data_IF_310977392153
#
_entry.id   IF_310977392153
#
_cell.length_a   1.000
_cell.length_b   1.000
_cell.length_c   1.000
_cell.angle_alpha   90.00
_cell.angle_beta   90.00
_cell.angle_gamma   90.00
#
_symmetry.space_group_name_H-M   'P 1'
#
loop_
_entity.id
_entity.type
_entity.pdbx_description
1 polymer ?
#
# COMPACT_ATOMS: atom_id res chain seq x y z
N UNK A 1 -0.23 6.74 -19.85
CA UNK A 1 -1.40 6.86 -20.15
C UNK A 1 -1.77 6.04 -20.89
N UNK A 2 -0.74 5.15 -22.38
CA UNK A 2 -0.77 4.05 -22.68
C UNK A 2 -1.43 3.04 -22.37
N UNK A 3 -0.89 2.74 -21.05
CA UNK A 3 -0.97 1.26 -20.47
C UNK A 3 -2.47 1.19 -19.63
N UNK A 4 -2.73 2.71 -19.19
CA UNK A 4 -4.13 2.65 -18.94
C UNK A 4 -5.23 2.80 -19.58
N UNK A 5 -5.18 3.51 -21.02
CA UNK A 5 -6.14 3.31 -22.20
C UNK A 5 -6.29 1.74 -22.53
N UNK A 6 -5.33 0.87 -22.75
CA UNK A 6 -5.03 -0.48 -22.74
C UNK A 6 -5.82 -1.20 -21.81
N UNK A 7 -5.90 -0.82 -20.59
CA UNK A 7 -6.68 -1.56 -19.49
C UNK A 7 -7.74 -1.10 -19.53
N UNK A 8 -8.52 0.38 -19.71
CA UNK A 8 -9.86 0.86 -20.03
C UNK A 8 -10.51 -0.24 -21.04
N UNK A 9 -9.62 -0.25 -22.12
CA UNK A 9 -10.33 -1.18 -23.38
C UNK A 9 -10.23 -2.51 -23.27
N UNK A 10 -9.78 -2.99 -22.47
CA UNK A 10 -9.86 -4.31 -21.68
C UNK A 10 -10.64 -4.45 -20.72
N UNK A 11 -11.08 -4.10 -19.75
CA UNK A 11 -11.57 -3.63 -18.73
C UNK A 11 -13.35 -3.94 -19.15
N UNK A 12 -13.58 -2.74 -19.55
CA UNK A 12 -14.59 -2.57 -20.41
C UNK A 12 -15.53 -3.25 -21.57
N UNK A 13 -14.18 -3.43 -22.41
CA UNK A 13 -14.27 -4.31 -23.46
C UNK A 13 -15.44 -3.05 -24.66
N UNK A 14 -14.95 -1.75 -24.77
CA UNK A 14 -15.08 -0.88 -25.75
C UNK A 14 -14.32 -0.31 -26.11
N UNK A 15 -13.92 -0.15 -27.61
CA UNK A 15 -12.94 0.15 -28.49
C UNK A 15 -13.29 1.99 -27.96
N UNK A 16 -12.31 2.53 -27.80
CA UNK A 16 -12.52 4.03 -27.85
C UNK A 16 -11.06 4.38 -28.46
N UNK A 17 -10.90 5.38 -28.99
CA UNK A 17 -8.92 6.25 -29.44
C UNK A 17 -8.40 6.73 -28.68
N UNK A 18 -7.49 6.65 -28.63
CA UNK A 18 -6.38 7.11 -27.52
C UNK A 18 -6.26 8.38 -27.15
N UNK A 19 -6.44 9.04 -28.59
CA UNK A 19 -6.77 10.77 -28.45
C UNK A 19 -8.26 11.44 -27.97
N UNK A 20 -8.95 10.38 -27.97
CA UNK A 20 -10.51 10.60 -26.66
C UNK A 20 -10.66 10.35 -25.69
N UNK A 21 -9.69 9.60 -25.56
CA UNK A 21 -9.26 9.09 -23.82
C UNK A 21 -8.09 10.21 -22.99
N UNK A 22 -7.56 10.47 -23.77
CA UNK A 22 -6.20 11.66 -23.67
C UNK A 22 -6.85 12.79 -23.34
N UNK A 23 -7.89 13.19 -24.46
CA UNK A 23 -8.62 14.55 -23.87
C UNK A 23 -9.93 14.31 -22.80
N UNK A 24 -10.29 13.26 -22.57
CA UNK A 24 -11.06 13.21 -21.17
C UNK A 24 -10.23 13.50 -20.11
N UNK A 25 -9.42 12.34 -20.20
CA UNK A 25 -8.42 12.41 -19.06
C UNK A 25 -7.13 13.71 -18.60
N UNK A 26 -7.40 14.58 -20.01
CA UNK A 26 -6.97 15.82 -19.24
C UNK A 26 -7.84 16.76 -18.50
N UNK A 27 -9.34 16.75 -19.01
CA UNK A 27 -10.04 17.53 -18.90
C UNK A 27 -10.62 17.25 -17.32
N UNK A 28 -10.63 15.43 -16.96
CA UNK A 28 -10.83 15.46 -15.41
C UNK A 28 -9.57 16.00 -14.04
N UNK A 29 -8.50 17.01 -14.74
CA UNK A 29 -7.84 17.27 -14.37
C UNK A 29 -7.04 16.28 -13.07
N UNK A 30 -7.03 15.00 -13.45
CA UNK A 30 -6.07 14.29 -12.53
C UNK A 30 -4.55 14.07 -12.66
N UNK A 31 -3.83 14.99 -11.64
CA UNK A 31 -2.39 15.03 -11.58
C UNK A 31 -2.28 13.09 -11.06
N UNK A 32 -1.22 12.67 -11.62
CA UNK A 32 -0.28 11.27 -11.57
C UNK A 32 0.65 11.68 -10.50
N UNK A 33 0.51 11.89 -9.39
CA UNK A 33 1.67 12.18 -8.75
C UNK A 33 2.28 11.08 -8.58
N UNK A 34 3.90 11.33 -8.98
CA UNK A 34 4.48 10.54 -8.65
C UNK A 34 4.77 10.77 -7.23
N UNK A 35 4.61 9.34 -6.12
CA UNK A 35 5.39 9.05 -5.15
C UNK A 35 6.47 9.14 -5.08
N UNK A 36 7.01 10.61 -5.14
CA UNK A 36 8.46 10.86 -4.85
C UNK A 36 9.01 10.09 -3.53
N UNK A 37 10.08 9.39 -3.20
CA UNK A 37 10.96 8.92 -2.30
C UNK A 37 10.45 8.04 -1.48
N UNK A 38 9.98 6.88 -1.77
CA UNK A 38 9.75 5.61 -1.37
C UNK A 38 10.64 4.36 -1.79
N UNK A 39 12.03 4.78 -1.55
CA UNK A 39 12.46 3.88 -2.14
C UNK A 39 12.83 2.66 -0.92
N UNK A 40 12.92 1.61 -1.22
CA UNK A 40 13.45 0.31 -0.59
C UNK A 40 14.88 0.47 -0.26
N UNK A 41 14.98 0.27 0.56
CA UNK A 41 16.70 0.56 1.19
C UNK A 41 17.96 -0.82 0.90
N UNK A 42 16.82 -2.05 0.35
CA UNK A 42 17.69 -3.39 -0.46
C UNK A 42 17.65 -2.80 -1.41
N UNK A 43 16.54 -2.16 -2.17
CA UNK A 43 16.64 -1.42 -4.08
C UNK A 43 17.87 -0.34 -4.22
N UNK A 44 17.58 0.39 -2.81
CA UNK A 44 17.97 1.93 -2.88
C UNK A 44 20.18 1.21 -3.11
N UNK A 45 20.42 0.35 -1.70
CA UNK A 45 21.40 -0.29 -1.85
C UNK A 45 22.23 -0.90 -2.59
N UNK A 46 21.43 -1.92 -3.63
CA UNK A 46 21.94 -2.48 -4.81
C UNK A 46 22.18 -1.56 -5.74
N UNK A 47 21.58 -0.50 -5.77
CA UNK A 47 21.59 0.36 -6.96
C UNK A 47 22.87 1.32 -7.09
N UNK A 48 23.31 1.32 -5.72
CA UNK A 48 24.37 2.34 -5.53
C UNK A 48 25.49 0.94 -5.94
N UNK A 49 25.31 -0.14 -5.45
CA UNK A 49 26.38 -0.84 -5.50
C UNK A 49 26.19 -1.17 -7.20
N UNK A 50 25.21 -1.54 -8.08
CA UNK A 50 25.69 -1.22 -9.75
C UNK A 50 26.44 -0.55 -10.15
N UNK A 51 25.93 0.68 -9.76
CA UNK A 51 26.76 2.01 -9.77
C UNK A 51 28.34 1.73 -9.80
N UNK A 52 28.44 1.44 -8.76
CA UNK A 52 30.16 1.70 -8.36
C UNK A 52 30.62 0.12 -8.99
N UNK A 53 30.24 -1.08 -9.00
CA UNK A 53 31.01 -1.84 -9.71
C UNK A 53 30.97 -1.75 -11.63
N UNK A 54 30.02 -0.73 -11.89
CA UNK A 54 29.66 -1.22 -13.39
C UNK A 54 28.73 -2.59 -14.02
N UNK A 55 28.40 -2.90 -12.96
CA UNK A 55 27.56 -4.07 -13.17
C UNK A 55 26.28 -3.86 -13.40
N UNK A 56 25.19 -3.98 -14.37
CA UNK A 56 23.79 -4.01 -15.13
C UNK A 56 23.09 -4.87 -13.76
N UNK A 57 21.56 -4.16 -13.98
CA UNK A 57 20.92 -4.88 -12.64
C UNK A 57 20.91 -6.38 -13.25
N UNK A 58 20.60 -6.81 -14.22
CA UNK A 58 20.69 -8.19 -14.89
C UNK A 58 22.17 -8.98 -14.99
N UNK A 59 23.09 -8.41 -14.66
CA UNK A 59 24.35 -9.31 -14.17
C UNK A 59 24.96 -9.68 -12.50
N UNK A 60 24.12 -10.58 -12.04
CA UNK A 60 23.98 -10.81 -10.52
C UNK A 60 25.40 -11.61 -10.64
N UNK A 61 25.88 -11.40 -9.50
CA UNK A 61 26.98 -12.14 -9.46
C UNK A 61 26.76 -13.42 -7.78
N UNK A 62 27.40 -14.39 -7.88
CA UNK A 62 26.76 -15.65 -7.20
C UNK A 62 27.77 -14.92 -6.05
N UNK A 63 29.02 -14.50 -6.62
CA UNK A 63 30.13 -14.48 -5.53
C UNK A 63 29.98 -13.24 -4.69
N UNK A 64 28.74 -12.32 -4.82
CA UNK A 64 28.37 -10.78 -4.16
C UNK A 64 26.70 -11.11 -3.33
N UNK A 65 27.86 -10.86 -1.75
CA UNK A 65 26.11 -10.63 -0.77
C UNK A 65 24.74 -9.76 -1.40
N UNK A 66 25.20 -8.42 -2.04
CA UNK A 66 24.62 -7.05 -2.16
C UNK A 66 23.88 -8.30 -3.07
N UNK A 67 24.74 -8.77 -4.05
CA UNK A 67 23.73 -9.19 -5.40
C UNK A 67 22.71 -10.26 -4.78
N UNK A 68 23.04 -11.42 -4.04
CA UNK A 68 22.00 -12.77 -3.95
C UNK A 68 21.23 -12.05 -2.86
N UNK A 69 21.50 -10.63 -1.81
CA UNK A 69 20.31 -9.91 -1.56
C UNK A 69 19.38 -9.07 -2.09
N UNK A 70 19.86 -9.13 -3.07
CA UNK A 70 18.61 -7.70 -4.09
C UNK A 70 17.73 -9.74 -4.74
N UNK A 71 18.79 -9.92 -5.01
CA UNK A 71 17.62 -11.11 -5.66
C UNK A 71 16.51 -12.06 -4.63
N UNK A 72 17.04 -12.04 -3.57
CA UNK A 72 15.73 -13.22 -2.54
C UNK A 72 15.00 -11.88 -2.58
N UNK A 73 15.75 -10.83 -2.06
CA UNK A 73 14.56 -10.00 -2.39
C UNK A 73 13.68 -9.43 -3.50
N UNK A 74 13.75 -9.68 -4.41
CA UNK A 74 13.16 -9.89 -6.00
C UNK A 74 12.49 -10.61 -6.03
N UNK A 75 12.93 -11.96 -5.52
CA UNK A 75 12.16 -12.94 -5.27
C UNK A 75 10.80 -13.34 -4.30
N UNK A 76 11.12 -12.87 -3.53
CA UNK A 76 10.12 -12.46 -1.88
C UNK A 76 9.12 -11.43 -3.05
N UNK A 77 8.97 -10.21 -2.96
CA UNK A 77 8.30 -9.65 -3.46
C UNK A 77 7.30 -9.90 -4.83
N UNK A 78 8.26 -10.62 -5.91
CA UNK A 78 7.66 -11.35 -6.88
C UNK A 78 6.41 -12.40 -6.36
N UNK A 79 6.84 -12.83 -5.78
CA UNK A 79 6.27 -14.38 -5.22
C UNK A 79 5.06 -14.22 -4.01
N UNK A 80 5.21 -12.74 -3.17
CA UNK A 80 4.18 -12.62 -2.41
C UNK A 80 3.13 -11.64 -3.30
N UNK A 81 3.38 -11.35 -4.25
CA UNK A 81 2.59 -10.23 -5.28
C UNK A 81 1.82 -11.49 -6.32
N UNK A 82 2.38 -12.37 -6.86
CA UNK A 82 1.38 -13.71 -7.26
C UNK A 82 0.88 -14.08 -6.38
N UNK A 83 0.82 -14.83 -4.97
CA UNK A 83 0.20 -14.87 -4.14
C UNK A 83 -1.09 -14.07 -3.74
N UNK A 84 -0.71 -12.65 -3.46
CA UNK A 84 -1.72 -11.66 -3.44
C UNK A 84 -2.57 -11.53 -4.42
N UNK A 85 -2.31 -11.66 -5.66
CA UNK A 85 -3.54 -11.70 -6.77
C UNK A 85 -4.14 -13.18 -6.91
N UNK A 86 -3.68 -14.52 -6.65
CA UNK A 86 -4.41 -15.17 -6.50
C UNK A 86 -5.52 -15.13 -5.20
N UNK A 87 -4.79 -15.06 -4.11
CA UNK A 87 -5.93 -14.84 -3.41
C UNK A 87 -7.14 -13.66 -3.36
N UNK A 88 -6.34 -12.65 -4.48
CA UNK A 88 -7.98 -11.22 -4.21
C UNK A 88 -8.68 -12.20 -5.36
N UNK A 89 -8.89 -13.34 -6.32
CA UNK A 89 -9.86 -13.63 -6.61
C UNK A 89 -10.32 -15.15 -6.33
N UNK A 90 -10.03 -15.54 -4.92
CA UNK A 90 -10.82 -16.41 -3.98
C UNK A 90 -12.15 -16.49 -3.70
N UNK A 91 -12.63 -17.20 -3.28
CA UNK A 91 -14.16 -16.80 -2.92
C UNK A 91 -14.50 -17.69 -1.53
N UNK A 92 -13.83 -18.76 -0.87
CA UNK A 92 -13.23 -19.67 0.31
C UNK A 92 -13.22 -19.02 1.56
N UNK A 93 -12.91 -18.29 1.69
CA UNK A 93 -13.08 -16.98 2.87
C UNK A 93 -13.09 -15.66 3.08
N UNK A 94 -12.75 -14.81 3.58
CA UNK A 94 -12.51 -13.64 3.78
C UNK A 94 -10.99 -13.32 3.54
N UNK A 95 -10.80 -12.62 2.79
CA UNK A 95 -9.06 -12.05 2.09
C UNK A 95 -9.58 -10.61 2.37
N UNK A 96 -8.91 -9.74 2.82
CA UNK A 96 -8.37 -8.50 3.13
C UNK A 96 -6.73 -8.02 3.74
N UNK A 97 -7.13 -6.43 2.84
CA UNK A 97 -5.33 -5.93 3.44
C UNK A 97 -5.81 -5.36 4.77
N UNK A 98 -4.84 -5.42 5.27
CA UNK A 98 -4.75 -4.66 6.26
C UNK A 98 -3.60 -3.13 6.27
N UNK A 99 -3.90 -1.94 6.64
CA UNK A 99 -3.35 -1.28 6.29
C UNK A 99 -3.53 0.10 7.63
N UNK A 100 -2.06 0.39 8.22
CA UNK A 100 -2.10 0.91 9.41
C UNK A 100 -1.38 2.54 8.88
N UNK A 101 -2.41 3.34 8.65
CA UNK A 101 -2.39 5.03 7.89
C UNK A 101 -1.41 5.45 8.97
N UNK A 102 -0.78 6.44 8.13
CA UNK A 102 0.45 7.82 8.62
C UNK A 102 -0.96 8.43 9.52
N UNK A 103 0.18 8.29 10.49
CA UNK A 103 -0.45 9.65 11.78
C UNK A 103 -1.39 10.77 11.17
N UNK A 104 -2.06 10.60 11.23
CA UNK A 104 -3.25 12.11 11.09
C UNK A 104 -3.28 13.05 12.19
N UNK A 105 -2.61 14.21 11.43
CA UNK A 105 -2.27 15.37 12.49
C UNK A 105 -3.68 15.92 11.99
N UNK A 106 -4.37 16.37 13.15
CA UNK A 106 -6.38 17.01 13.05
C UNK A 106 -5.97 18.47 13.91
N UNK A 107 -7.19 19.28 13.72
CA UNK A 107 -7.39 19.22 12.24
C UNK A 107 -6.79 19.51 11.25
N UNK A 108 -7.09 19.24 9.78
CA UNK A 108 -6.54 19.77 8.59
C UNK A 108 -7.13 21.03 8.34
N UNK A 109 -6.74 21.84 8.11
CA UNK A 109 -6.99 23.04 7.71
C UNK A 109 -6.10 24.01 7.39
N UNK A 110 -5.76 24.73 6.34
CA UNK A 110 -4.58 25.57 5.69
C UNK A 110 -4.92 26.73 5.30
N UNK A 111 -6.41 26.79 5.67
CA UNK A 111 -6.93 28.71 4.91
C UNK A 111 -6.29 29.20 6.15
N UNK A 112 -6.79 28.73 7.19
CA UNK A 112 -6.77 30.16 8.15
C UNK A 112 -5.38 29.86 9.49
N UNK A 113 -5.17 31.29 9.33
CA UNK A 113 -3.81 31.31 10.24
C UNK A 113 -3.83 30.48 11.33
N UNK A 114 -4.68 30.82 12.07
CA UNK A 114 -5.49 30.32 13.96
C UNK A 114 -5.35 28.89 13.68
N UNK A 115 -5.45 28.27 12.68
CA UNK A 115 -5.64 26.92 12.66
C UNK A 115 -4.59 25.86 12.28
N UNK A 116 -3.44 26.84 11.84
CA UNK A 116 -2.42 26.97 11.36
C UNK A 116 -1.37 26.67 12.51
N UNK A 117 -1.73 27.28 13.49
CA UNK A 117 -0.71 28.15 15.10
C UNK A 117 -1.78 26.59 16.00
N UNK A 118 -2.53 26.34 15.57
CA UNK A 118 -3.25 25.58 16.88
C UNK A 118 -2.56 23.77 17.22
N UNK A 119 -2.51 23.77 18.60
CA UNK A 119 -2.10 22.30 18.84
C UNK A 119 -2.92 21.00 18.33
N UNK A 120 -1.83 20.17 17.43
CA UNK A 120 -2.76 19.17 16.39
C UNK A 120 -2.96 17.89 17.22
N UNK A 121 -4.33 17.51 17.14
CA UNK A 121 -4.63 16.02 17.48
C UNK A 121 -3.88 15.29 16.86
N UNK A 122 -3.78 14.17 17.06
CA UNK A 122 -2.66 12.76 16.28
C UNK A 122 -3.92 11.94 16.74
N UNK A 123 -4.13 11.36 15.32
CA UNK A 123 -5.40 10.29 15.00
C UNK A 123 -4.76 9.41 14.46
N UNK A 124 -5.33 8.69 14.94
CA UNK A 124 -4.22 6.94 14.18
C UNK A 124 -5.75 5.88 13.44
N UNK A 125 -5.16 5.13 12.32
CA UNK A 125 -6.69 4.92 11.72
C UNK A 125 -5.98 3.55 10.80
N UNK A 126 -6.22 2.60 11.39
CA UNK A 126 -6.24 0.78 10.84
C UNK A 126 -7.54 1.04 10.00
N UNK A 127 -7.12 -0.42 9.11
CA UNK A 127 -8.18 -0.38 7.76
C UNK A 127 -8.33 -1.57 7.09
N UNK A 128 -9.16 -2.40 7.03
CA UNK A 128 -9.25 -3.45 6.64
C UNK A 128 -10.00 -3.51 5.20
N UNK A 129 -9.31 -3.50 4.60
CA UNK A 129 -10.04 -3.27 3.14
C UNK A 129 -10.09 -4.89 2.41
N UNK A 130 -10.98 -5.26 2.18
CA UNK A 130 -11.50 -6.18 1.50
C UNK A 130 -10.82 -6.54 0.04
N UNK A 131 -9.78 -7.71 -0.60
CA UNK A 131 -9.49 -7.46 -1.61
C UNK A 131 -10.61 -7.72 -2.91
N UNK A 132 -10.26 -6.72 -4.29
CA UNK A 132 -11.48 -6.55 -5.47
C UNK A 132 -12.63 -7.50 -5.68
N UNK A 133 -12.33 -8.90 -5.36
CA UNK A 133 -13.73 -9.60 -5.67
C UNK A 133 -14.84 -9.67 -4.54
N UNK A 134 -14.17 -9.17 -3.32
CA UNK A 134 -15.04 -8.89 -2.36
C UNK A 134 -16.41 -7.92 -2.05
N UNK A 135 -17.83 -7.91 -2.14
CA UNK A 135 -18.60 -7.00 -1.93
C UNK A 135 -18.78 -6.31 -0.50
N UNK A 136 -17.77 -6.89 0.57
CA UNK A 136 -17.66 -6.27 1.80
C UNK A 136 -17.36 -4.99 2.18
N UNK A 137 -17.54 -4.30 2.71
CA UNK A 137 -17.35 -3.01 3.30
C UNK A 137 -16.12 -2.83 3.94
N UNK A 138 -15.32 -2.10 3.43
CA UNK A 138 -13.82 -1.61 4.24
C UNK A 138 -14.29 -1.46 5.91
N UNK A 139 -13.34 -2.03 6.49
CA UNK A 139 -13.42 -1.33 7.90
C UNK A 139 -12.50 -0.41 8.51
N UNK A 140 -12.66 0.43 9.30
CA UNK A 140 -11.86 1.48 9.52
C UNK A 140 -11.60 1.68 11.25
N UNK A 141 -10.85 1.77 11.67
CA UNK A 141 -10.55 2.04 13.54
C UNK A 141 -10.06 3.11 13.70
N UNK A 142 -10.81 4.36 13.64
CA UNK A 142 -10.27 5.28 14.30
C UNK A 142 -10.11 5.49 15.67
N UNK A 143 -8.92 6.04 15.82
CA UNK A 143 -8.70 6.68 17.30
C UNK A 143 -7.63 7.44 17.49
N UNK A 144 -8.06 8.42 18.85
CA UNK A 144 -6.36 9.63 18.83
C UNK A 144 -5.65 9.28 19.95
N UNK A 145 -4.62 9.43 20.31
CA UNK A 145 -4.07 9.93 21.47
C UNK A 145 -4.30 10.33 22.87
N UNK A 146 -5.45 11.07 22.75
CA UNK A 146 -6.30 10.99 24.04
C UNK A 146 -6.91 9.75 24.64
N UNK A 147 -7.46 9.19 23.55
CA UNK A 147 -7.77 7.58 23.80
C UNK A 147 -7.38 6.44 24.51
N UNK A 148 -5.95 6.29 23.30
CA UNK A 148 -4.99 5.05 23.45
C UNK A 148 -3.77 5.88 22.98
N UNK A 149 -2.55 5.22 23.00
CA UNK A 149 -1.43 5.47 21.72
C UNK A 149 -1.09 4.87 20.97
N UNK A 150 -0.04 4.24 20.18
CA UNK A 150 -0.17 3.49 19.09
C UNK A 150 0.91 2.58 19.20
N UNK A 151 0.70 1.74 20.84
CA UNK A 151 1.81 0.71 21.20
C UNK A 151 0.94 -0.64 20.26
N UNK A 152 1.62 -1.79 20.60
CA UNK A 152 1.33 -2.89 20.09
C UNK A 152 0.05 -3.38 20.39
N UNK A 153 -0.48 -2.97 22.25
CA UNK A 153 -1.45 -4.02 22.25
C UNK A 153 -2.73 -2.66 21.82
N UNK A 154 -2.96 -1.42 21.30
CA UNK A 154 -3.33 -0.89 20.76
C UNK A 154 -4.14 -1.11 19.30
N UNK A 155 -2.95 -1.74 18.49
CA UNK A 155 -3.25 -2.24 17.37
C UNK A 155 -3.75 -3.52 17.62
N UNK A 156 -3.26 -4.02 18.09
CA UNK A 156 -3.98 -5.69 18.54
C UNK A 156 -5.52 -5.52 18.67
N UNK A 157 -5.98 -4.75 19.36
CA UNK A 157 -7.08 -4.11 19.55
C UNK A 157 -8.17 -4.00 18.47
N UNK A 158 -7.24 -3.50 17.42
CA UNK A 158 -7.80 -3.14 16.30
C UNK A 158 -7.81 -4.77 15.60
N UNK A 159 -7.12 -5.20 15.59
CA UNK A 159 -7.31 -6.75 14.76
C UNK A 159 -8.08 -7.40 15.82
N UNK A 160 -8.57 -7.68 16.71
CA UNK A 160 -9.35 -7.87 17.55
C UNK A 160 -10.86 -7.50 17.45
N UNK A 161 -11.07 -6.58 17.51
CA UNK A 161 -12.10 -5.84 16.89
C UNK A 161 -12.22 -5.93 15.38
N UNK A 162 -11.87 -6.22 14.73
CA UNK A 162 -11.89 -6.59 13.03
C UNK A 162 -12.42 -8.19 12.93
N UNK A 163 -11.66 -9.28 14.03
CA UNK A 163 -12.21 -10.27 14.14
C UNK A 163 -13.92 -10.40 14.77
N UNK A 164 -14.18 -10.16 15.57
CA UNK A 164 -15.39 -9.62 16.29
C UNK A 164 -16.72 -9.16 15.17
N UNK A 165 -16.33 -8.42 14.68
CA UNK A 165 -16.57 -7.59 13.65
C UNK A 165 -17.58 -8.30 12.08
N UNK A 166 -16.53 -9.18 11.92
CA UNK A 166 -16.67 -10.06 10.86
C UNK A 166 -17.47 -11.16 11.31
N UNK A 167 -17.09 -11.61 12.17
CA UNK A 167 -17.98 -12.89 12.72
C UNK A 167 -17.72 -13.63 12.64
N UNK A 168 -18.62 -14.95 12.24
CA UNK A 168 -18.35 -16.62 11.92
C UNK A 168 -17.88 -16.67 10.32
N UNK A 169 -16.64 -16.51 10.25
CA UNK A 169 -16.25 -16.99 8.92
C UNK A 169 -14.98 -17.79 9.13
N UNK A 170 -14.96 -18.92 8.20
CA UNK A 170 -14.27 -20.26 8.25
C UNK A 170 -13.17 -19.95 8.54
N UNK A 171 -12.86 -18.79 7.56
CA UNK A 171 -11.24 -18.28 7.17
C UNK A 171 -10.97 -17.01 6.99
N UNK A 172 -10.47 -15.95 7.44
CA UNK A 172 -9.56 -15.20 7.27
C UNK A 172 -8.28 -15.02 7.22
N UNK A 173 -8.07 -14.44 6.23
CA UNK A 173 -6.68 -14.30 5.37
C UNK A 173 -6.39 -12.98 5.22
N UNK A 174 -5.28 -11.90 6.11
CA UNK A 174 -5.11 -10.92 6.48
C UNK A 174 -3.61 -10.48 5.93
N UNK A 175 -3.50 -9.79 4.50
CA UNK A 175 -2.36 -9.32 3.73
C UNK A 175 -1.83 -8.21 4.88
N UNK A 176 -0.57 -8.10 5.55
CA UNK A 176 0.30 -6.91 5.77
C UNK A 176 1.11 -5.90 5.28
N UNK A 177 1.39 -5.49 4.92
CA UNK A 177 2.27 -5.27 4.39
C UNK A 177 3.66 -5.07 6.02
N UNK A 178 4.74 -5.44 4.90
CA UNK A 178 5.91 -4.71 6.00
C UNK A 178 6.72 -3.69 5.12
N UNK A 179 5.82 -2.22 6.14
CA UNK A 179 6.25 -0.97 6.28
C UNK A 179 7.58 -1.46 7.33
N UNK A 180 8.05 -2.16 7.30
CA UNK A 180 9.19 -2.49 8.35
C UNK A 180 9.52 -1.09 8.97
N UNK A 181 10.07 0.20 8.32
CA UNK A 181 10.25 1.83 9.07
C UNK A 181 9.00 2.16 9.98
N UNK A 182 7.88 1.65 9.49
CA UNK A 182 6.69 1.42 10.63
C UNK A 182 6.73 1.08 12.23
N UNK A 183 8.01 0.26 12.31
CA UNK A 183 7.61 -0.52 13.58
C UNK A 183 8.78 -0.75 14.59
N UNK A 184 9.76 0.38 14.21
CA UNK A 184 10.95 0.96 14.77
C UNK A 184 10.53 1.80 16.23
N UNK A 185 10.28 1.63 16.96
CA UNK A 185 10.10 2.33 18.31
C UNK A 185 11.59 2.51 18.53
#
# INVERSE_FOLDING_TARGET
>A
MKAMHQNSTLQYKFNISDELYRKVVARTNISLSNLGHEECFVCGTFRIHCKSTGREQNNISEDCDLCLSSEKHRDGYRKAREEYKLDSVKKDGLYVSADLQKVIMLPRCEMFKEIIFMPRLIAFNETFVPLETSKEIPYAFIWHEATSGRSKDDIISTFYNFLVAVGDVERVTIWLDNCAAQNEN
#
